data_IF_704035246371
#
_entry.id   IF_704035246371
#
_cell.length_a   1.000
_cell.length_b   1.000
_cell.length_c   1.000
_cell.angle_alpha   90.00
_cell.angle_beta   90.00
_cell.angle_gamma   90.00
#
_symmetry.space_group_name_H-M   'P 1'
#
loop_
_entity.id
_entity.type
_entity.pdbx_description
1 polymer ?
#
# COMPACT_ATOMS: atom_id res chain seq x y z
N UNK A 1 -53.88 -1.57 16.43
CA UNK A 1 -53.87 -0.13 16.27
C UNK A 1 -53.72 0.76 17.43
N UNK A 2 -53.02 1.04 18.69
CA UNK A 2 -52.74 1.72 19.66
C UNK A 2 -52.08 2.32 19.37
N UNK A 3 -53.02 3.77 19.52
CA UNK A 3 -51.96 5.11 19.45
C UNK A 3 -51.41 5.59 20.54
N UNK A 4 -50.46 6.07 20.73
CA UNK A 4 -49.69 6.73 21.49
C UNK A 4 -50.22 7.95 21.85
N UNK A 5 -50.65 8.58 23.37
CA UNK A 5 -51.25 9.82 23.51
C UNK A 5 -49.98 10.50 24.23
N UNK A 6 -50.28 11.60 23.29
CA UNK A 6 -49.19 12.65 23.92
C UNK A 6 -49.88 13.70 25.11
N UNK A 7 -48.50 14.01 26.23
CA UNK A 7 -49.17 14.49 27.08
C UNK A 7 -48.50 16.18 26.86
N UNK A 8 -49.13 17.30 26.85
CA UNK A 8 -49.17 18.35 27.02
C UNK A 8 -47.87 18.73 26.79
N UNK A 9 -46.66 17.97 27.24
CA UNK A 9 -45.12 18.89 27.78
C UNK A 9 -44.70 18.04 26.05
N UNK A 10 -44.94 17.25 25.37
CA UNK A 10 -44.66 16.46 24.40
C UNK A 10 -43.67 15.42 24.33
N UNK A 11 -43.38 14.63 25.52
CA UNK A 11 -43.21 13.63 26.35
C UNK A 11 -44.10 12.09 25.23
N UNK A 12 -43.34 11.16 24.51
CA UNK A 12 -43.99 10.28 24.38
C UNK A 12 -43.56 9.22 25.19
N UNK A 13 -45.12 8.51 26.10
CA UNK A 13 -44.87 7.47 26.63
C UNK A 13 -45.21 6.09 26.18
N UNK A 14 -44.81 5.12 26.77
CA UNK A 14 -44.89 3.55 26.33
C UNK A 14 -46.44 2.81 26.89
N UNK A 15 -47.02 1.58 26.44
CA UNK A 15 -48.12 1.34 26.68
C UNK A 15 -48.03 0.66 28.11
N UNK A 16 -47.23 0.89 28.76
CA UNK A 16 -46.80 0.74 30.09
C UNK A 16 -46.99 1.98 31.18
N UNK A 17 -47.12 2.97 30.34
CA UNK A 17 -47.13 4.95 31.02
C UNK A 17 -45.88 5.30 31.62
N UNK A 18 -44.34 4.55 31.00
CA UNK A 18 -42.95 5.21 31.34
C UNK A 18 -42.96 5.95 30.22
N UNK A 19 -42.10 7.40 30.56
CA UNK A 19 -41.74 8.07 29.81
C UNK A 19 -40.70 7.33 28.96
N UNK A 20 -40.58 7.24 27.56
CA UNK A 20 -39.66 6.99 26.44
C UNK A 20 -38.44 7.76 26.46
N UNK A 21 -37.37 7.93 26.66
CA UNK A 21 -36.45 8.55 26.34
C UNK A 21 -36.66 8.96 24.94
N UNK A 22 -36.24 10.38 24.55
CA UNK A 22 -35.94 10.37 22.73
C UNK A 22 -34.83 9.60 22.43
N UNK A 23 -35.08 8.63 21.61
CA UNK A 23 -33.59 8.36 20.70
C UNK A 23 -32.63 9.64 20.46
N UNK A 24 -31.88 9.70 21.31
CA UNK A 24 -30.69 10.11 21.51
C UNK A 24 -30.18 9.64 19.96
N UNK A 25 -29.85 10.29 18.79
CA UNK A 25 -28.96 10.00 18.01
C UNK A 25 -27.43 9.56 18.70
N UNK A 26 -26.89 8.56 18.67
CA UNK A 26 -25.60 8.22 19.00
C UNK A 26 -24.75 9.29 19.06
N UNK A 27 -24.67 10.42 17.96
CA UNK A 27 -23.78 11.38 17.64
C UNK A 27 -24.06 12.72 19.09
N UNK A 28 -23.16 12.99 19.70
CA UNK A 28 -23.11 13.76 20.87
C UNK A 28 -22.94 15.12 19.86
N UNK A 29 -23.83 16.08 20.33
CA UNK A 29 -23.80 17.32 19.63
C UNK A 29 -22.22 18.13 19.75
N UNK A 30 -21.46 17.71 20.84
CA UNK A 30 -20.57 18.25 21.23
C UNK A 30 -19.09 17.94 20.06
N UNK A 31 -19.44 17.22 19.20
CA UNK A 31 -18.67 16.89 18.29
C UNK A 31 -18.74 17.15 16.79
N UNK A 32 -19.61 18.02 16.93
CA UNK A 32 -20.03 19.50 15.80
C UNK A 32 -20.12 20.41 15.73
N UNK A 33 -19.55 21.01 17.05
CA UNK A 33 -18.97 22.47 17.23
C UNK A 33 -18.22 22.88 15.99
N UNK A 34 -18.52 24.04 15.77
CA UNK A 34 -17.66 24.67 14.23
C UNK A 34 -16.68 25.34 15.17
N UNK A 35 -16.83 25.97 16.02
CA UNK A 35 -15.84 26.95 16.65
C UNK A 35 -15.94 26.73 17.71
N UNK A 36 -14.80 26.70 18.32
CA UNK A 36 -14.14 26.66 19.96
C UNK A 36 -13.50 28.04 20.47
N UNK A 37 -13.71 27.69 21.99
CA UNK A 37 -12.20 28.65 22.27
C UNK A 37 -11.35 27.64 22.92
N UNK A 38 -9.70 28.03 23.44
CA UNK A 38 -8.90 26.91 23.24
C UNK A 38 -9.14 26.51 24.50
N UNK A 39 -9.86 26.78 25.53
CA UNK A 39 -10.44 26.27 26.90
C UNK A 39 -11.32 25.25 26.52
N UNK A 40 -12.53 25.28 25.98
CA UNK A 40 -13.46 24.37 25.83
C UNK A 40 -12.88 23.21 25.03
N UNK A 41 -11.90 23.27 24.20
CA UNK A 41 -11.51 22.51 23.02
C UNK A 41 -10.48 22.05 23.76
N UNK A 42 -9.82 22.25 24.41
CA UNK A 42 -9.08 21.42 25.45
C UNK A 42 -9.87 20.30 26.60
N UNK A 43 -10.96 20.72 26.74
CA UNK A 43 -11.72 19.94 27.81
C UNK A 43 -12.65 19.03 27.44
N UNK A 44 -12.81 18.75 26.11
CA UNK A 44 -13.62 17.44 25.29
C UNK A 44 -12.40 16.72 25.24
N UNK A 45 -13.48 15.24 25.27
CA UNK A 45 -12.52 13.70 25.26
C UNK A 45 -12.96 13.94 23.64
N UNK A 46 -12.33 13.48 22.80
CA UNK A 46 -12.98 13.28 21.15
C UNK A 46 -12.64 11.52 21.56
N UNK A 47 -13.41 11.09 20.50
CA UNK A 47 -13.65 9.61 20.07
C UNK A 47 -12.14 9.05 19.50
N UNK A 48 -11.53 8.26 19.13
CA UNK A 48 -10.16 7.80 18.19
C UNK A 48 -11.05 8.16 16.96
N UNK A 49 -10.24 8.33 15.86
CA UNK A 49 -10.64 8.37 14.62
C UNK A 49 -10.95 6.98 13.97
N UNK A 50 -12.14 6.88 13.33
CA UNK A 50 -12.39 5.17 13.04
C UNK A 50 -11.78 5.09 11.75
N UNK A 51 -11.37 4.18 11.57
CA UNK A 51 -10.56 3.18 10.77
C UNK A 51 -11.15 2.19 9.82
N UNK A 52 -11.29 2.24 8.64
CA UNK A 52 -11.64 1.35 7.94
C UNK A 52 -10.39 0.48 7.42
N UNK A 53 -8.89 0.77 7.62
CA UNK A 53 -7.96 -0.35 7.29
C UNK A 53 -6.72 0.71 8.17
N UNK A 54 -6.71 0.42 9.60
CA UNK A 54 -5.94 0.62 10.62
C UNK A 54 -4.31 1.41 9.62
N UNK A 55 -3.66 2.50 10.17
CA UNK A 55 -2.48 3.16 9.51
C UNK A 55 -2.49 2.98 7.81
N UNK A 56 -3.74 3.05 7.13
CA UNK A 56 -3.71 3.02 5.98
C UNK A 56 -4.95 4.09 5.24
N UNK A 57 -6.24 3.78 5.84
CA UNK A 57 -7.53 4.39 5.70
C UNK A 57 -8.36 4.92 7.25
N UNK A 58 -7.80 5.96 7.47
CA UNK A 58 -9.07 6.85 8.27
C UNK A 58 -9.91 6.97 8.04
N UNK A 59 -10.64 7.93 8.90
CA UNK A 59 -11.67 8.89 8.24
C UNK A 59 -11.28 10.00 7.83
N UNK A 60 -11.70 10.64 6.90
CA UNK A 60 -11.39 11.54 6.03
C UNK A 60 -11.31 10.94 4.46
N UNK A 61 -10.53 11.86 3.43
CA UNK A 61 -10.17 11.17 2.30
C UNK A 61 -9.04 10.94 1.74
N UNK A 62 -8.38 9.70 1.22
CA UNK A 62 -7.20 9.38 1.32
C UNK A 62 -7.43 8.99 -0.17
N UNK A 63 -6.59 9.85 -1.29
CA UNK A 63 -6.54 9.44 -2.60
C UNK A 63 -5.48 8.34 -2.62
N UNK A 64 -5.89 7.20 -3.58
CA UNK A 64 -4.70 6.36 -4.07
C UNK A 64 -4.26 6.46 -5.34
N UNK A 65 -3.31 6.74 -5.23
CA UNK A 65 -2.31 7.46 -6.72
C UNK A 65 -1.90 5.95 -7.66
N UNK A 66 -0.95 6.66 -8.75
CA UNK A 66 -0.33 5.69 -9.44
C UNK A 66 -0.44 5.76 -10.45
N UNK A 67 0.11 5.22 -12.04
CA UNK A 67 0.11 5.48 -13.40
C UNK A 67 -0.92 4.23 -13.75
N UNK A 68 -1.61 4.26 -14.92
CA UNK A 68 -2.32 3.78 -15.24
C UNK A 68 -2.26 1.99 -15.70
N UNK A 69 -2.89 0.94 -15.33
CA UNK A 69 -2.83 -0.54 -15.17
C UNK A 69 -1.51 -1.03 -13.74
N UNK A 70 -1.21 -0.28 -13.10
CA UNK A 70 -0.33 -1.01 -11.76
C UNK A 70 -1.12 -1.48 -11.10
N UNK A 71 -2.27 -1.28 -10.68
CA UNK A 71 -3.56 -2.20 -10.11
C UNK A 71 -3.99 -1.93 -9.15
N UNK A 72 -4.27 -0.32 -9.04
CA UNK A 72 -5.15 0.83 -8.44
C UNK A 72 -6.12 -0.43 -7.95
N UNK A 73 -6.95 -0.07 -8.62
CA UNK A 73 -8.67 -0.65 -8.67
C UNK A 73 -8.74 -1.61 -8.53
N UNK A 74 -7.81 -3.12 -8.13
CA UNK A 74 -7.71 -4.06 -7.93
C UNK A 74 -7.24 -3.74 -6.41
N UNK A 75 -6.06 -3.43 -5.79
CA UNK A 75 -6.38 -3.21 -4.63
C UNK A 75 -7.29 -2.16 -3.59
N UNK A 76 -7.97 -1.46 -4.69
CA UNK A 76 -8.90 -0.66 -3.86
C UNK A 76 -10.76 -1.72 -3.53
N UNK A 77 -10.98 -2.49 -5.06
CA UNK A 77 -11.54 -3.65 -4.84
C UNK A 77 -11.36 -4.89 -3.36
N UNK A 78 -10.60 -4.90 -3.47
CA UNK A 78 -9.83 -6.27 -2.40
C UNK A 78 -9.16 -5.33 -1.25
N UNK A 79 -9.54 -4.37 -0.84
CA UNK A 79 -9.87 -3.53 0.60
C UNK A 79 -11.53 -3.45 0.98
N UNK A 80 -12.22 -2.81 -0.70
CA UNK A 80 -13.71 -3.25 0.08
C UNK A 80 -14.02 -4.03 -0.02
N UNK A 81 -13.39 -5.47 -0.54
CA UNK A 81 -14.18 -6.44 0.06
C UNK A 81 -14.21 -7.03 0.93
N UNK A 82 -12.67 -6.85 1.87
CA UNK A 82 -12.00 -7.38 3.20
C UNK A 82 -12.77 -6.20 4.34
N UNK A 83 -12.95 -5.13 3.69
CA UNK A 83 -13.95 -4.16 4.91
C UNK A 83 -15.10 -4.72 5.01
N UNK A 84 -15.80 -5.04 3.95
CA UNK A 84 -17.14 -5.89 4.38
C UNK A 84 -17.33 -7.19 4.89
N UNK A 85 -16.19 -7.59 4.58
CA UNK A 85 -15.86 -9.15 5.01
C UNK A 85 -15.23 -8.95 6.65
N UNK A 86 -14.68 -8.44 6.20
CA UNK A 86 -13.81 -8.24 7.87
C UNK A 86 -12.29 -9.32 7.70
N UNK A 87 -11.54 -9.37 8.38
CA UNK A 87 -10.59 -10.69 8.11
C UNK A 87 -9.17 -9.59 8.31
N UNK A 88 -8.48 -9.84 7.38
CA UNK A 88 -7.29 -8.73 6.99
C UNK A 88 -6.94 -8.10 5.47
N UNK A 89 -6.71 -6.99 5.61
CA UNK A 89 -6.02 -6.27 4.05
C UNK A 89 -5.31 -6.39 4.31
N UNK A 90 -4.88 -6.38 3.04
CA UNK A 90 -3.05 -6.44 2.79
C UNK A 90 -2.28 -7.84 3.09
N UNK A 91 -3.27 -8.96 3.68
CA UNK A 91 -2.53 -10.38 4.10
C UNK A 91 -2.46 -10.07 5.65
N UNK A 92 -2.12 -8.65 6.59
CA UNK A 92 -1.71 -8.62 7.72
C UNK A 92 -2.38 -7.30 8.74
N UNK A 93 -3.04 -6.49 7.65
CA UNK A 93 -3.57 -5.80 8.29
C UNK A 93 -5.30 -6.06 8.97
N UNK A 94 -5.72 -6.38 10.60
CA UNK A 94 -6.83 -6.97 10.61
C UNK A 94 -7.71 -5.96 10.63
N UNK A 95 -8.99 -5.81 10.20
CA UNK A 95 -9.84 -5.44 9.76
C UNK A 95 -11.31 -5.42 11.40
N UNK A 96 -12.23 -4.63 11.42
CA UNK A 96 -13.31 -4.36 11.75
C UNK A 96 -14.53 -4.92 10.86
N UNK A 97 -15.29 -5.81 10.54
CA UNK A 97 -15.69 -5.75 9.46
C UNK A 97 -17.31 -4.55 9.40
N UNK A 98 -17.39 -4.04 8.05
CA UNK A 98 -18.43 -3.41 8.14
C UNK A 98 -18.80 -2.61 6.79
N UNK A 99 -19.98 -1.85 6.54
CA UNK A 99 -20.65 -1.98 5.30
C UNK A 99 -19.93 -1.14 4.47
N UNK A 100 -19.49 -1.25 3.08
CA UNK A 100 -18.78 -0.50 2.24
C UNK A 100 -19.55 -0.44 0.71
N UNK A 101 -19.00 0.98 0.60
CA UNK A 101 -19.54 1.17 -0.57
C UNK A 101 -18.56 1.30 -2.13
N UNK A 102 -18.52 0.88 -3.14
CA UNK A 102 -17.72 0.74 -4.20
C UNK A 102 -18.45 1.10 -5.47
N UNK A 103 -17.84 2.58 -5.91
CA UNK A 103 -18.25 2.78 -7.20
C UNK A 103 -17.19 2.58 -8.41
N UNK A 104 -17.65 1.52 -8.76
CA UNK A 104 -16.91 1.09 -10.33
C UNK A 104 -17.30 1.94 -11.50
N UNK A 105 -17.08 3.13 -11.31
CA UNK A 105 -17.05 4.22 -12.68
C UNK A 105 -16.29 3.88 -13.97
N UNK A 106 -15.06 3.28 -13.94
CA UNK A 106 -14.80 2.66 -15.54
C UNK A 106 -15.01 0.99 -16.02
N UNK A 107 -16.46 0.81 -15.56
CA UNK A 107 -16.68 -0.56 -16.17
C UNK A 107 -17.87 -0.80 -16.44
N UNK A 108 -18.44 -2.08 -16.41
CA UNK A 108 -19.75 -2.70 -16.60
C UNK A 108 -20.08 -3.61 -15.20
N UNK A 109 -21.27 -3.88 -14.98
CA UNK A 109 -21.61 -5.05 -14.06
C UNK A 109 -21.04 -6.57 -14.68
N UNK A 110 -20.47 -6.55 -15.70
CA UNK A 110 -19.81 -7.85 -16.19
C UNK A 110 -18.74 -7.86 -15.62
N UNK A 111 -17.79 -6.82 -15.84
CA UNK A 111 -16.29 -6.91 -15.34
C UNK A 111 -16.54 -6.75 -13.99
N UNK A 112 -17.06 -6.12 -13.31
CA UNK A 112 -17.04 -5.63 -11.38
C UNK A 112 -17.49 -7.40 -11.29
N UNK A 113 -18.46 -8.07 -12.13
CA UNK A 113 -18.64 -9.36 -11.60
C UNK A 113 -17.74 -10.23 -11.43
N UNK A 114 -16.73 -10.16 -13.15
CA UNK A 114 -15.68 -11.11 -12.97
C UNK A 114 -14.57 -10.73 -12.15
N UNK A 115 -14.48 -9.42 -11.96
CA UNK A 115 -13.33 -8.87 -10.86
C UNK A 115 -13.76 -9.73 -9.14
N UNK A 116 -14.77 -9.19 -8.84
CA UNK A 116 -15.16 -9.69 -7.37
C UNK A 116 -14.88 -11.45 -7.30
N UNK A 117 -15.27 -11.86 -8.34
CA UNK A 117 -15.08 -13.80 -8.28
C UNK A 117 -13.81 -13.71 -8.07
N UNK A 118 -12.83 -13.06 -8.89
CA UNK A 118 -11.59 -13.67 -8.69
C UNK A 118 -10.97 -12.77 -7.70
N UNK A 119 -11.40 -12.08 -6.67
CA UNK A 119 -11.07 -11.27 -5.38
C UNK A 119 -11.25 -11.97 -4.29
N UNK A 120 -12.58 -12.69 -4.74
CA UNK A 120 -13.17 -13.76 -3.49
C UNK A 120 -12.83 -15.36 -3.52
N UNK A 121 -12.18 -15.60 -4.66
CA UNK A 121 -11.46 -16.86 -4.57
C UNK A 121 -12.36 -17.74 -4.41
N UNK A 122 -13.42 -17.96 -4.90
CA UNK A 122 -14.76 -18.89 -4.54
C UNK A 122 -15.30 -18.66 -2.97
N UNK A 123 -14.80 -17.70 -2.41
CA UNK A 123 -14.86 -17.22 -0.61
C UNK A 123 -16.54 -16.74 -1.20
N UNK A 124 -17.87 -16.56 -0.09
CA UNK A 124 -18.94 -15.71 0.02
C UNK A 124 -18.97 -14.45 -0.61
N UNK A 125 -19.43 -13.66 -1.45
CA UNK A 125 -19.54 -12.11 -1.67
C UNK A 125 -20.83 -11.49 -0.10
N UNK A 126 -19.90 -10.66 0.30
CA UNK A 126 -20.40 -9.91 1.42
C UNK A 126 -21.15 -8.86 1.41
N UNK A 127 -22.51 -9.23 2.14
CA UNK A 127 -23.60 -8.84 1.96
C UNK A 127 -23.36 -7.29 2.17
N UNK A 128 -22.18 -6.61 2.77
CA UNK A 128 -22.15 -5.57 3.46
C UNK A 128 -21.52 -4.58 2.74
N UNK A 129 -21.07 -5.43 0.92
CA UNK A 129 -20.49 -4.28 0.12
C UNK A 129 -21.62 -3.81 -1.13
N UNK A 130 -22.00 -2.78 -1.24
CA UNK A 130 -22.65 -2.57 -1.91
C UNK A 130 -22.11 -1.71 -3.00
N UNK A 131 -22.26 -2.22 -4.45
CA UNK A 131 -21.53 -1.78 -5.73
C UNK A 131 -22.66 -1.06 -6.55
N UNK A 132 -21.94 0.14 -6.80
CA UNK A 132 -22.41 0.94 -7.90
C UNK A 132 -21.85 1.28 -9.25
N UNK A 133 -22.69 1.10 -10.66
CA UNK A 133 -21.36 1.07 -11.77
C UNK A 133 -21.90 2.50 -12.24
N UNK A 134 -22.92 3.41 -12.04
CA UNK A 134 -23.17 4.36 -12.24
C UNK A 134 -23.60 5.62 -10.79
N UNK A 135 -22.85 6.65 -11.28
CA UNK A 135 -22.90 7.99 -10.46
C UNK A 135 -22.24 9.56 -11.09
N UNK A 136 -23.20 10.28 -11.02
CA UNK A 136 -23.42 11.77 -11.63
C UNK A 136 -22.38 12.47 -10.55
N UNK A 137 -21.42 13.22 -11.23
CA UNK A 137 -20.80 14.61 -10.68
C UNK A 137 -21.56 14.61 -9.60
N UNK A 138 -20.09 15.03 -8.51
CA UNK A 138 -20.40 15.34 -7.14
C UNK A 138 -21.05 17.03 -7.23
N UNK A 139 -20.64 17.88 -7.97
CA UNK A 139 -21.80 18.98 -7.88
C UNK A 139 -23.21 18.76 -8.67
N UNK A 140 -23.43 17.69 -9.18
CA UNK A 140 -25.04 17.25 -9.56
C UNK A 140 -25.27 15.68 -9.23
N UNK A 141 -25.19 16.01 -7.81
CA UNK A 141 -26.36 14.93 -6.95
C UNK A 141 -25.14 13.73 -6.83
N UNK A 142 -24.13 13.66 -7.16
CA UNK A 142 -23.37 12.39 -6.65
C UNK A 142 -22.93 12.67 -5.38
N UNK A 143 -22.51 13.68 -4.79
CA UNK A 143 -22.41 14.15 -3.11
C UNK A 143 -23.85 13.42 -2.76
N UNK A 144 -24.81 13.57 -2.87
CA UNK A 144 -26.02 13.59 -2.19
C UNK A 144 -26.59 11.71 -2.29
N UNK A 145 -26.36 11.44 -3.54
CA UNK A 145 -26.28 9.61 -3.76
C UNK A 145 -25.45 9.12 -2.91
N UNK A 146 -24.08 9.55 -2.50
CA UNK A 146 -22.85 9.23 -1.65
C UNK A 146 -23.72 9.28 -0.03
N UNK A 147 -24.36 10.56 0.38
CA UNK A 147 -24.73 10.87 1.73
C UNK A 147 -25.94 10.06 1.91
N UNK A 148 -27.20 10.19 0.56
CA UNK A 148 -28.03 8.64 0.60
C UNK A 148 -27.94 7.89 1.51
N UNK A 149 -26.93 7.17 0.93
CA UNK A 149 -26.32 5.42 0.49
C UNK A 149 -25.63 5.18 2.42
N UNK A 150 -24.60 7.00 2.87
CA UNK A 150 -24.44 6.96 4.27
C UNK A 150 -25.94 7.11 5.46
N UNK A 151 -26.57 7.60 5.03
CA UNK A 151 -27.80 7.94 6.00
C UNK A 151 -27.96 6.68 6.10
N UNK A 152 -28.81 5.44 5.15
CA UNK A 152 -29.50 4.19 5.40
C UNK A 152 -27.90 2.96 6.00
N UNK A 153 -26.90 3.48 6.10
CA UNK A 153 -25.51 2.65 6.81
C UNK A 153 -24.83 3.63 7.51
N UNK A 154 -25.64 3.88 8.96
CA UNK A 154 -24.96 4.32 9.81
C UNK A 154 -23.44 3.93 10.65
N UNK A 155 -23.48 2.98 10.06
CA UNK A 155 -21.86 2.04 10.79
C UNK A 155 -21.06 1.65 9.89
N UNK A 156 -21.32 2.10 8.68
CA UNK A 156 -20.33 2.37 7.17
C UNK A 156 -18.94 2.72 8.01
N UNK A 157 -17.85 1.92 6.77
CA UNK A 157 -16.27 2.59 7.11
C UNK A 157 -15.64 2.61 5.90
N UNK A 158 -16.22 2.52 4.52
CA UNK A 158 -15.52 2.32 3.32
C UNK A 158 -16.49 3.16 2.62
N UNK A 159 -15.86 4.36 1.91
CA UNK A 159 -16.65 4.32 0.70
C UNK A 159 -15.72 4.71 -0.66
N UNK A 160 -15.31 3.96 -1.63
CA UNK A 160 -14.52 3.55 -2.77
C UNK A 160 -14.88 4.48 -3.94
N UNK A 161 -14.20 5.25 -4.51
CA UNK A 161 -14.43 5.88 -5.58
C UNK A 161 -13.56 5.41 -6.92
N UNK A 162 -14.22 4.70 -7.95
CA UNK A 162 -12.90 4.44 -8.47
C UNK A 162 -13.78 4.12 -10.28
N UNK A 163 -13.02 5.63 -10.76
CA UNK A 163 -12.64 6.25 -10.38
C UNK A 163 -12.43 8.09 -10.27
N UNK A 164 -11.82 8.62 -9.37
CA UNK A 164 -12.19 9.80 -9.25
C UNK A 164 -12.36 11.01 -10.18
N UNK A 165 -11.56 10.75 -11.19
CA UNK A 165 -11.98 12.04 -12.46
C UNK A 165 -13.89 11.90 -13.14
N UNK A 166 -14.20 10.17 -12.71
CA UNK A 166 -15.85 10.28 -13.30
C UNK A 166 -16.20 10.99 -12.82
N UNK A 167 -16.41 11.23 -11.41
CA UNK A 167 -16.99 12.07 -10.66
C UNK A 167 -16.99 13.79 -9.85
N UNK A 168 -15.69 14.18 -10.59
CA UNK A 168 -14.73 15.28 -10.07
C UNK A 168 -15.53 16.01 -11.18
N UNK A 169 -16.65 15.97 -12.10
CA UNK A 169 -17.37 16.93 -12.78
C UNK A 169 -16.32 17.68 -13.86
N UNK A 170 -17.22 19.00 -14.87
CA UNK A 170 -15.93 19.37 -15.26
C UNK A 170 -15.79 20.83 -14.83
N UNK A 171 -14.36 21.43 -15.43
CA UNK A 171 -14.01 22.53 -14.55
C UNK A 171 -14.90 23.38 -14.80
N UNK A 172 -15.38 24.56 -14.12
CA UNK A 172 -15.89 26.03 -13.78
C UNK A 172 -15.45 26.88 -14.73
N UNK A 173 -15.99 27.54 -15.75
CA UNK A 173 -15.54 28.16 -16.11
C UNK A 173 -14.72 29.61 -15.43
N UNK A 174 -13.31 29.88 -15.73
CA UNK A 174 -12.68 31.03 -15.68
C UNK A 174 -12.05 30.57 -14.28
N UNK A 175 -12.07 29.26 -13.90
CA UNK A 175 -11.25 28.59 -12.36
C UNK A 175 -10.04 28.23 -12.77
N UNK A 176 -9.14 27.67 -11.71
CA UNK A 176 -7.58 27.58 -12.39
C UNK A 176 -7.85 25.88 -11.81
N UNK A 177 -7.28 25.13 -12.90
CA UNK A 177 -6.81 23.57 -13.10
C UNK A 177 -6.67 23.51 -10.97
N UNK A 178 -6.14 24.13 -10.12
CA UNK A 178 -5.63 23.65 -8.91
C UNK A 178 -6.81 23.89 -8.36
N UNK A 179 -7.89 25.10 -8.24
CA UNK A 179 -9.05 25.43 -7.74
C UNK A 179 -9.61 24.76 -7.57
N UNK A 180 -10.14 24.02 -9.21
CA UNK A 180 -11.22 23.17 -9.29
C UNK A 180 -10.58 21.86 -9.06
N UNK A 181 -9.46 21.37 -8.92
CA UNK A 181 -8.40 19.84 -8.37
C UNK A 181 -9.34 20.11 -6.43
N UNK A 182 -9.10 21.11 -5.90
CA UNK A 182 -8.90 21.32 -4.95
C UNK A 182 -10.67 21.42 -4.17
N UNK A 183 -11.49 21.80 -4.73
CA UNK A 183 -12.77 21.63 -4.62
C UNK A 183 -13.76 20.65 -5.01
N UNK A 184 -13.14 19.82 -5.54
CA UNK A 184 -13.36 18.96 -5.88
C UNK A 184 -13.66 17.90 -4.90
N UNK A 185 -12.41 17.80 -4.37
CA UNK A 185 -11.99 16.72 -3.22
C UNK A 185 -12.61 17.42 -2.09
N UNK A 186 -12.46 18.59 -2.09
CA UNK A 186 -13.20 19.16 -1.09
C UNK A 186 -15.16 18.65 -0.85
N UNK A 187 -15.50 18.96 -1.98
CA UNK A 187 -16.90 18.32 -1.86
C UNK A 187 -17.27 16.82 -1.44
N UNK A 188 -16.29 15.86 -1.56
CA UNK A 188 -16.45 14.62 -0.88
C UNK A 188 -15.75 14.60 0.80
N UNK A 189 -14.81 15.85 0.60
CA UNK A 189 -14.17 15.34 1.79
C UNK A 189 -15.80 15.91 3.07
N UNK A 190 -16.13 16.82 2.71
CA UNK A 190 -17.16 17.47 3.70
C UNK A 190 -18.42 16.46 4.05
N UNK A 191 -18.34 15.31 2.75
CA UNK A 191 -19.30 13.88 3.07
C UNK A 191 -18.95 13.24 4.05
N UNK A 192 -16.92 12.80 4.05
CA UNK A 192 -16.00 12.42 4.85
C UNK A 192 -16.42 12.88 6.01
N UNK A 193 -16.43 14.23 6.12
CA UNK A 193 -16.16 14.78 7.97
C UNK A 193 -17.78 14.77 8.40
N UNK A 194 -18.25 15.00 7.63
CA UNK A 194 -19.78 15.14 8.09
C UNK A 194 -20.49 13.35 8.59
N UNK A 195 -20.49 12.47 8.23
CA UNK A 195 -20.29 10.91 8.67
C UNK A 195 -19.36 10.28 9.42
N UNK A 196 -18.10 10.50 9.19
CA UNK A 196 -17.17 10.36 10.14
C UNK A 196 -16.67 8.76 9.83
N UNK A 197 -16.41 8.97 7.91
CA UNK A 197 -16.34 7.55 6.93
C UNK A 197 -14.93 7.93 6.34
N UNK A 198 -14.33 6.96 6.06
CA UNK A 198 -12.73 6.76 4.86
C UNK A 198 -13.55 6.71 3.71
N UNK A 199 -12.69 7.71 3.27
CA UNK A 199 -13.79 7.77 1.57
C UNK A 199 -11.99 7.41 0.89
N UNK A 200 -12.10 6.49 -0.68
CA UNK A 200 -10.91 6.16 -0.86
C UNK A 200 -11.05 6.57 -2.20
N UNK A 201 -10.10 7.43 -2.95
CA UNK A 201 -10.33 8.51 -3.86
C UNK A 201 -9.19 7.73 -4.87
N UNK A 202 -9.68 6.80 -6.32
CA UNK A 202 -8.63 5.93 -7.25
C UNK A 202 -7.97 7.83 -8.50
N UNK A 203 -6.98 7.81 -7.94
CA UNK A 203 -6.61 8.91 -8.69
C UNK A 203 -5.51 8.62 -10.21
N UNK A 204 -5.43 8.58 -11.22
CA UNK A 204 -4.30 8.47 -11.72
C UNK A 204 -3.37 9.70 -11.94
N UNK A 205 -1.80 9.31 -11.34
CA UNK A 205 -0.88 10.20 -12.07
C UNK A 205 -0.38 10.51 -13.07
N UNK A 206 0.34 11.62 -13.15
CA UNK A 206 0.77 11.99 -14.47
C UNK A 206 1.84 11.30 -14.68
N UNK A 207 2.85 11.37 -16.21
CA UNK A 207 4.04 10.21 -15.94
C UNK A 207 5.64 10.72 -15.94
N UNK A 208 5.47 11.82 -14.89
CA UNK A 208 6.56 12.04 -14.58
C UNK A 208 6.88 11.33 -13.79
N UNK A 209 8.20 11.22 -13.57
CA UNK A 209 9.11 10.24 -12.67
C UNK A 209 9.86 11.45 -11.64
N UNK A 210 9.18 11.51 -10.41
CA UNK A 210 9.53 12.75 -9.71
C UNK A 210 10.19 11.84 -8.07
N UNK A 211 11.49 12.28 -7.91
CA UNK A 211 11.93 12.23 -6.46
C UNK A 211 10.92 12.74 -5.05
N UNK A 212 9.68 13.29 -5.58
CA UNK A 212 8.94 13.58 -4.40
C UNK A 212 7.45 12.91 -5.37
N UNK A 213 7.00 11.90 -4.68
CA UNK A 213 5.65 11.26 -5.20
C UNK A 213 4.54 11.92 -4.62
N UNK A 214 4.27 13.32 -4.15
CA UNK A 214 3.49 13.91 -4.15
C UNK A 214 3.24 15.04 -5.56
N UNK A 215 4.33 15.41 -6.09
CA UNK A 215 3.92 15.93 -7.20
C UNK A 215 4.16 15.01 -8.36
N UNK A 216 3.62 13.85 -8.60
CA UNK A 216 3.25 12.60 -8.93
C UNK A 216 1.51 12.90 -9.22
N UNK A 217 1.08 13.26 -7.71
CA UNK A 217 -0.44 12.42 -7.35
C UNK A 217 -1.38 13.66 -8.42
N UNK A 218 -0.70 15.14 -9.00
CA UNK A 218 -1.71 15.89 -9.63
C UNK A 218 -0.22 16.91 -10.39
N UNK A 219 -0.47 16.83 -11.14
CA UNK A 219 0.49 18.59 -11.90
C UNK A 219 -0.25 19.47 -11.34
N UNK A 220 -0.98 20.09 -10.34
CA UNK A 220 -1.79 21.18 -9.70
C UNK A 220 -1.36 21.44 -8.34
N UNK A 221 -1.32 20.02 -7.47
CA UNK A 221 -1.02 20.15 -6.62
C UNK A 221 -2.49 19.89 -5.68
N UNK A 222 -3.48 20.72 -6.32
CA UNK A 222 -4.77 20.67 -5.77
C UNK A 222 -5.66 19.49 -5.60
N UNK A 223 -5.22 18.35 -5.91
CA UNK A 223 -6.09 16.86 -5.34
C UNK A 223 -5.02 16.78 -4.15
N UNK A 224 -3.86 16.81 -4.12
CA UNK A 224 -3.15 16.30 -3.11
C UNK A 224 -3.20 17.40 -1.49
N UNK A 225 -3.18 18.56 -1.91
CA UNK A 225 -3.08 19.74 -0.97
C UNK A 225 -5.03 19.76 0.25
N UNK A 226 -5.89 19.02 -0.85
CA UNK A 226 -7.05 18.85 -0.49
C UNK A 226 -7.55 17.83 0.65
N UNK A 227 -6.99 16.51 0.17
CA UNK A 227 -6.85 14.91 0.86
C UNK A 227 -6.44 15.17 2.00
N UNK A 228 -6.63 14.27 3.06
CA UNK A 228 -6.46 14.00 4.63
C UNK A 228 -4.63 13.33 4.42
N UNK A 229 -4.99 12.17 3.77
CA UNK A 229 -4.17 11.44 3.38
C UNK A 229 -3.80 11.05 1.89
N UNK A 230 -2.68 10.52 1.42
CA UNK A 230 -1.84 10.77 0.11
C UNK A 230 -1.50 9.20 -0.16
N UNK A 231 -1.86 8.04 -0.55
CA UNK A 231 -1.48 7.18 -1.03
C UNK A 231 -0.70 6.46 -2.44
N UNK A 232 0.59 6.36 -2.86
CA UNK A 232 0.83 6.26 -4.55
C UNK A 232 1.30 4.95 -4.28
N UNK A 233 0.86 4.28 -5.38
CA UNK A 233 1.07 2.95 -5.75
C UNK A 233 2.14 2.85 -7.06
N UNK A 234 3.09 2.73 -6.28
CA UNK A 234 4.18 2.19 -7.59
C UNK A 234 4.30 0.96 -7.24
N UNK A 235 4.67 0.64 -9.88
CA UNK A 235 5.11 -0.72 -9.48
C UNK A 235 5.74 -0.91 -11.05
N UNK A 236 7.12 -1.75 -11.06
CA UNK A 236 7.61 -1.23 -12.19
C UNK A 236 7.11 -2.40 -13.45
N UNK A 237 7.21 -2.22 -14.56
CA UNK A 237 6.65 -2.89 -15.25
C UNK A 237 7.46 -4.24 -15.70
N UNK A 238 6.90 -5.12 -15.39
CA UNK A 238 7.19 -6.82 -15.55
C UNK A 238 7.93 -7.28 -14.14
N UNK A 239 7.49 -6.80 -13.28
CA UNK A 239 7.76 -7.44 -11.66
C UNK A 239 5.96 -7.44 -11.07
N UNK A 240 5.81 -8.40 -10.29
CA UNK A 240 5.33 -8.66 -9.68
C UNK A 240 5.17 -7.60 -8.55
N UNK A 241 6.38 -7.56 -7.68
CA UNK A 241 6.29 -6.52 -6.42
C UNK A 241 6.02 -5.19 -7.05
N UNK A 242 5.50 -4.16 -5.86
CA UNK A 242 5.09 -2.90 -5.93
C UNK A 242 5.51 -2.08 -4.49
N UNK A 243 5.49 -1.01 -4.24
CA UNK A 243 5.35 -0.19 -3.15
C UNK A 243 4.52 0.83 -2.74
N UNK A 244 3.97 0.52 -1.97
CA UNK A 244 2.94 1.19 -1.01
C UNK A 244 3.76 2.60 -0.57
N UNK A 245 3.32 3.73 -1.05
CA UNK A 245 4.16 4.90 -0.45
C UNK A 245 2.52 5.55 0.17
N UNK A 246 2.91 6.29 1.73
CA UNK A 246 2.00 6.78 2.59
C UNK A 246 2.27 7.93 3.15
N UNK A 247 1.69 8.95 3.32
CA UNK A 247 1.46 10.19 4.00
C UNK A 247 -0.18 11.13 4.18
N UNK A 248 -0.09 12.05 5.52
CA UNK A 248 -1.29 12.69 5.71
C UNK A 248 -1.30 13.07 6.73
N UNK A 249 -2.17 13.99 7.06
CA UNK A 249 -2.84 14.57 8.67
C UNK A 249 -2.61 13.16 9.62
N UNK A 250 -3.42 12.68 9.55
CA UNK A 250 -4.17 11.42 10.41
C UNK A 250 -3.00 10.40 10.58
N UNK A 251 -2.33 9.84 9.28
CA UNK A 251 -1.62 8.77 8.74
C UNK A 251 -0.55 9.06 9.03
N UNK A 252 0.79 8.04 9.36
CA UNK A 252 2.27 8.37 9.72
C UNK A 252 2.58 8.10 7.88
N UNK A 253 4.14 9.04 8.15
CA UNK A 253 4.52 8.83 6.51
C UNK A 253 5.51 7.64 6.44
N UNK A 254 5.30 6.60 5.83
CA UNK A 254 5.54 5.38 5.72
C UNK A 254 5.95 4.55 4.17
N UNK A 255 6.41 3.73 4.31
CA UNK A 255 6.98 3.10 2.96
C UNK A 255 6.31 1.51 3.30
N UNK A 256 5.41 1.00 2.56
CA UNK A 256 5.26 -0.76 2.19
C UNK A 256 5.80 -1.48 1.12
N UNK A 257 6.49 -2.59 1.15
CA UNK A 257 6.56 -3.71 0.45
C UNK A 257 5.74 -4.25 -0.04
N UNK A 258 4.68 -4.00 -1.29
CA UNK A 258 3.46 -5.37 -1.78
C UNK A 258 4.39 -5.89 -2.79
N UNK A 259 3.56 -7.41 -2.63
CA UNK A 259 3.92 -8.13 -3.61
C UNK A 259 2.60 -8.37 -4.40
N UNK A 260 2.26 -8.99 -5.24
CA UNK A 260 1.20 -9.00 -6.46
C UNK A 260 1.01 -10.07 -6.89
N UNK A 261 -0.26 -11.08 -6.61
CA UNK A 261 -0.64 -12.55 -6.90
C UNK A 261 -1.35 -12.10 -7.98
N UNK A 262 -0.74 -12.80 -8.76
CA UNK A 262 -1.49 -12.60 -9.75
C UNK A 262 -2.88 -13.51 -10.34
N UNK A 263 -3.00 -15.03 -9.29
CA UNK A 263 -4.16 -15.72 -9.49
C UNK A 263 -5.53 -14.88 -8.41
N UNK A 264 -4.92 -14.15 -7.79
CA UNK A 264 -6.58 -13.90 -7.17
C UNK A 264 -6.09 -12.07 -7.19
N UNK A 265 -5.33 -11.74 -8.25
CA UNK A 265 -5.21 -10.14 -7.78
C UNK A 265 -5.25 -9.20 -7.12
N UNK A 266 -4.78 -9.70 -6.10
CA UNK A 266 -4.17 -9.79 -4.36
C UNK A 266 -3.17 -8.30 -4.34
N UNK A 267 -2.69 -7.39 -3.67
CA UNK A 267 -1.82 -7.13 -3.19
C UNK A 267 -2.09 -7.65 -1.78
N UNK A 268 -0.09 -7.69 -1.09
CA UNK A 268 0.28 -8.46 0.25
C UNK A 268 1.33 -7.55 0.76
N UNK A 269 1.33 -7.05 1.91
CA UNK A 269 2.32 -6.69 2.75
C UNK A 269 3.39 -7.79 3.02
N UNK A 270 4.97 -7.17 2.17
CA UNK A 270 5.72 -8.20 2.75
C UNK A 270 6.56 -7.74 3.94
N UNK A 271 7.44 -8.05 4.49
CA UNK A 271 7.97 -7.79 5.49
C UNK A 271 9.48 -7.48 5.61
N UNK A 272 9.82 -7.27 4.38
CA UNK A 272 11.15 -6.56 3.85
C UNK A 272 10.59 -5.13 3.91
N UNK A 273 11.84 -4.37 4.12
CA UNK A 273 11.78 -2.69 3.82
C UNK A 273 11.25 -2.53 2.25
N UNK A 274 10.78 -1.10 2.28
CA UNK A 274 10.31 -1.09 0.85
C UNK A 274 11.58 -0.28 0.41
N UNK A 275 12.52 0.27 0.98
CA UNK A 275 13.81 0.38 0.49
C UNK A 275 14.43 -0.62 -0.46
N UNK A 276 14.07 -2.00 -0.30
CA UNK A 276 14.58 -3.29 -0.79
C UNK A 276 14.39 -3.06 -2.20
N UNK A 277 12.73 -3.07 -2.22
CA UNK A 277 11.81 -3.13 -3.22
C UNK A 277 11.87 -1.35 -3.97
N UNK A 278 11.66 -0.76 -3.56
CA UNK A 278 12.02 0.93 -3.87
C UNK A 278 13.26 1.31 -4.22
N UNK A 279 14.01 0.46 -5.11
CA UNK A 279 15.56 0.94 -5.61
C UNK A 279 14.94 0.84 -7.09
N UNK A 280 14.26 1.69 -8.13
CA UNK A 280 13.90 1.01 -9.29
C UNK A 280 15.18 1.22 -9.98
N UNK A 281 15.55 -0.21 -10.50
CA UNK A 281 16.64 -0.83 -11.45
C UNK A 281 18.01 -0.14 -10.76
N UNK A 282 18.19 0.21 -10.38
CA UNK A 282 20.11 0.37 -10.60
C UNK A 282 20.61 -0.33 -9.55
N UNK A 283 20.12 -0.41 -8.69
CA UNK A 283 20.92 -1.10 -7.62
C UNK A 283 21.28 -2.74 -8.42
N UNK A 284 19.94 -3.04 -8.62
CA UNK A 284 20.35 -4.75 -9.47
C UNK A 284 20.83 -4.72 -10.69
N UNK A 285 20.44 -3.79 -10.89
CA UNK A 285 21.55 -3.97 -12.59
C UNK A 285 22.92 -3.50 -12.62
N UNK A 286 23.05 -2.65 -11.04
CA UNK A 286 24.75 -2.83 -11.05
C UNK A 286 25.15 -4.15 -10.33
N UNK A 287 24.27 -4.57 -10.04
CA UNK A 287 24.90 -6.15 -9.04
C UNK A 287 24.58 -7.17 -9.92
N UNK A 288 23.85 -7.03 -10.95
CA UNK A 288 23.60 -8.39 -12.19
C UNK A 288 24.71 -8.17 -13.38
N UNK A 289 24.97 -7.13 -13.83
CA UNK A 289 26.28 -6.59 -14.25
C UNK A 289 27.80 -6.82 -13.76
N UNK A 290 27.65 -6.76 -12.29
CA UNK A 290 28.63 -6.85 -11.69
C UNK A 290 28.94 -8.36 -11.18
N UNK A 291 27.93 -9.44 -11.38
CA UNK A 291 28.03 -10.84 -11.44
C UNK A 291 28.51 -11.28 -12.63
N UNK A 292 28.26 -10.77 -13.55
CA UNK A 292 28.76 -11.04 -15.08
C UNK A 292 30.27 -10.29 -15.55
N UNK A 293 30.16 -9.24 -14.86
CA UNK A 293 31.75 -8.37 -15.39
C UNK A 293 31.83 -7.53 -14.20
N UNK A 294 32.76 -8.86 -13.06
CA UNK A 294 33.19 -7.96 -11.89
C UNK A 294 34.43 -7.21 -12.20
N UNK A 295 34.54 -6.77 -10.78
CA UNK A 295 35.65 -6.11 -10.81
C UNK A 295 35.85 -4.20 -11.83
N UNK A 296 34.52 -4.02 -11.80
CA UNK A 296 34.44 -2.39 -12.55
C UNK A 296 34.29 -0.98 -11.42
N UNK A 297 34.66 -0.37 -12.25
CA UNK A 297 34.68 1.10 -11.27
C UNK A 297 33.58 1.65 -12.21
N UNK A 298 32.64 2.60 -11.21
CA UNK A 298 31.61 3.68 -11.35
C UNK A 298 31.47 4.28 -12.97
N UNK A 299 32.33 4.27 -13.62
CA UNK A 299 32.58 5.11 -14.76
C UNK A 299 32.13 3.97 -16.28
N UNK A 300 32.69 2.90 -15.91
CA UNK A 300 32.44 1.35 -16.03
C UNK A 300 31.17 0.68 -16.15
N UNK A 301 30.57 0.72 -14.90
CA UNK A 301 29.15 0.36 -14.99
C UNK A 301 28.33 0.87 -15.26
N UNK A 302 28.65 2.83 -15.39
CA UNK A 302 27.62 3.71 -15.75
C UNK A 302 27.47 3.50 -17.61
N UNK A 303 28.83 3.44 -18.17
CA UNK A 303 28.78 3.14 -19.84
C UNK A 303 28.01 1.94 -19.91
N UNK A 304 28.20 0.51 -19.42
CA UNK A 304 27.70 -0.40 -19.47
C UNK A 304 26.22 -0.88 -19.24
N UNK A 305 25.59 -0.36 -17.78
CA UNK A 305 24.10 -0.08 -17.36
C UNK A 305 23.02 0.67 -17.92
N UNK A 306 23.55 1.92 -18.51
CA UNK A 306 23.14 3.08 -18.61
C UNK A 306 22.13 3.86 -17.67
N UNK A 307 23.11 3.59 -16.03
CA UNK A 307 22.60 4.22 -15.08
C UNK A 307 23.55 5.68 -15.13
N UNK A 308 23.20 7.23 -15.00
CA UNK A 308 24.21 8.07 -14.77
C UNK A 308 25.31 7.89 -13.75
N UNK A 309 26.22 8.77 -14.42
CA UNK A 309 28.16 8.42 -13.56
C UNK A 309 27.94 8.79 -11.88
N UNK A 310 26.90 10.11 -11.89
CA UNK A 310 27.08 10.71 -10.37
C UNK A 310 25.76 9.24 -9.56
N UNK A 311 24.86 8.86 -10.20
CA UNK A 311 24.45 7.96 -9.48
C UNK A 311 24.89 6.75 -9.61
N UNK A 312 25.43 6.17 -10.55
CA UNK A 312 26.05 5.14 -10.45
C UNK A 312 27.64 5.19 -9.21
N UNK A 313 28.37 6.05 -9.47
CA UNK A 313 29.28 6.37 -8.09
C UNK A 313 28.41 6.53 -6.67
N UNK A 314 27.72 7.02 -6.63
CA UNK A 314 27.02 7.09 -5.17
C UNK A 314 26.48 5.66 -4.57
N UNK A 315 26.10 5.11 -5.37
CA UNK A 315 25.41 3.47 -5.44
C UNK A 315 26.03 2.59 -5.23
N UNK A 316 27.40 2.46 -5.67
CA UNK A 316 28.21 1.53 -5.35
C UNK A 316 29.27 1.94 -4.01
N UNK A 317 29.09 2.58 -3.95
CA UNK A 317 29.88 3.62 -2.44
C UNK A 317 29.13 2.95 -1.45
N UNK A 318 27.47 2.66 -1.20
CA UNK A 318 26.34 2.71 -0.53
C UNK A 318 26.29 1.37 -0.46
N UNK A 319 26.42 0.46 -1.57
CA UNK A 319 26.37 -1.05 -2.12
C UNK A 319 27.61 -1.31 -0.77
N UNK A 320 28.81 -1.31 -0.90
CA UNK A 320 30.16 -1.77 -0.54
C UNK A 320 30.01 -1.04 1.04
N UNK A 321 28.93 -0.21 1.58
CA UNK A 321 28.88 0.36 2.94
C UNK A 321 28.46 -1.10 3.52
N UNK A 322 27.14 -1.12 2.61
CA UNK A 322 25.69 -2.15 3.28
C UNK A 322 25.83 -3.56 2.96
N UNK A 323 27.33 -3.98 2.28
CA UNK A 323 28.01 -5.19 2.22
C UNK A 323 27.32 -5.91 1.36
N UNK A 324 26.64 -5.37 0.27
CA UNK A 324 26.08 -5.75 -0.92
C UNK A 324 27.18 -6.26 -2.10
N UNK A 325 27.91 -5.34 -1.82
CA UNK A 325 29.17 -5.04 -3.09
C UNK A 325 30.48 -5.85 -2.01
N UNK A 326 31.48 -6.03 -2.47
CA UNK A 326 32.94 -6.00 -1.91
C UNK A 326 33.74 -5.05 -3.11
N UNK A 327 34.54 -4.09 -2.41
CA UNK A 327 35.72 -3.51 -2.88
C UNK A 327 37.17 -4.06 -2.88
N UNK A 328 38.16 -3.77 -3.88
CA UNK A 328 39.36 -3.78 -3.42
C UNK A 328 40.24 -2.44 -2.94
N UNK A 329 39.85 -1.79 -2.86
CA UNK A 329 39.99 -0.63 -2.22
C UNK A 329 40.72 0.27 -2.93
N UNK A 330 40.96 0.08 -4.29
CA UNK A 330 41.42 1.24 -6.11
C UNK A 330 40.34 1.39 -6.42
N UNK A 331 38.78 1.18 -6.17
CA UNK A 331 37.73 1.68 -6.69
C UNK A 331 36.63 0.86 -7.72
N UNK A 332 37.31 -0.38 -7.36
CA UNK A 332 36.16 -1.29 -8.16
C UNK A 332 35.36 -2.18 -7.26
N UNK A 333 34.67 -2.70 -8.00
CA UNK A 333 33.60 -3.02 -7.40
C UNK A 333 33.38 -4.59 -7.67
N UNK A 334 32.60 -5.22 -6.47
CA UNK A 334 32.27 -7.07 -6.90
C UNK A 334 31.12 -7.48 -6.55
N UNK A 335 30.35 -8.47 -6.94
CA UNK A 335 29.30 -9.09 -6.13
C UNK A 335 29.56 -10.08 -5.24
N UNK A 336 28.89 -9.67 -3.88
CA UNK A 336 29.22 -10.78 -2.81
C UNK A 336 28.48 -12.11 -3.14
N UNK A 337 29.00 -13.37 -3.65
CA UNK A 337 28.50 -13.82 -3.60
C UNK A 337 28.37 -15.10 -2.18
N UNK A 338 27.18 -15.37 -2.10
CA UNK A 338 26.57 -16.00 -1.00
C UNK A 338 26.82 -17.57 -1.12
N UNK A 339 28.19 -18.22 -1.01
CA UNK A 339 28.35 -18.94 -0.84
C UNK A 339 30.11 -19.47 -0.26
N UNK A 340 30.26 -19.77 0.86
CA UNK A 340 31.46 -20.25 1.60
C UNK A 340 33.00 -19.82 2.36
N UNK A 341 33.50 -19.99 3.12
CA UNK A 341 33.75 -19.76 4.32
C UNK A 341 35.51 -18.92 4.18
N UNK A 342 35.61 -18.20 5.11
CA UNK A 342 36.90 -17.16 5.56
C UNK A 342 38.29 -17.92 4.95
N UNK A 343 39.35 -17.62 4.69
CA UNK A 343 40.51 -17.94 4.51
C UNK A 343 41.26 -17.79 5.71
N UNK A 344 41.41 -18.64 6.61
CA UNK A 344 42.50 -18.75 7.59
C UNK A 344 43.77 -18.91 7.23
N UNK A 345 45.19 -17.84 7.96
CA UNK A 345 45.72 -16.66 7.54
C UNK A 345 47.44 -17.60 7.27
N UNK A 346 48.18 -17.19 6.60
CA UNK A 346 49.47 -17.68 6.13
C UNK A 346 50.65 -17.62 7.67
N UNK A 347 51.20 -18.22 8.12
CA UNK A 347 52.41 -18.48 8.35
C UNK A 347 52.96 -19.20 8.99
N UNK A 348 54.30 -20.16 9.19
CA UNK A 348 55.03 -20.00 8.30
C UNK A 348 56.45 -21.50 8.83
N UNK A 349 57.21 -21.04 7.48
CA UNK A 349 58.48 -22.51 7.94
C UNK A 349 59.66 -21.31 8.53
N UNK A 350 60.41 -22.10 9.32
CA UNK A 350 61.45 -22.31 9.50
C UNK A 350 62.04 -22.97 11.24
N UNK A 351 62.44 -24.30 11.46
CA UNK A 351 64.37 -24.96 11.83
C UNK A 351 63.65 -25.21 13.13
N UNK A 352 64.53 -26.13 13.37
CA UNK A 352 65.10 -27.30 14.53
C UNK A 352 64.88 -27.32 15.98
N UNK A 353 64.72 -28.31 17.04
CA UNK A 353 65.23 -29.26 16.90
C UNK A 353 65.20 -30.92 16.93
N UNK A 354 66.07 -32.09 17.17
CA UNK A 354 65.47 -33.27 16.59
C UNK A 354 65.55 -33.87 18.68
N UNK A 355 64.93 -34.96 18.54
CA UNK A 355 65.49 -36.23 19.37
C UNK A 355 64.63 -37.66 19.13
N UNK A 356 64.95 -38.28 18.83
CA UNK A 356 64.59 -39.81 19.70
C UNK A 356 62.83 -40.12 19.55
N UNK A 357 62.59 -41.49 18.82
CA UNK A 357 61.91 -42.21 19.15
C UNK A 357 60.53 -42.91 18.60
N UNK A 358 61.57 -44.21 18.65
CA UNK A 358 60.86 -45.47 17.62
C UNK A 358 59.30 -45.66 16.55
N UNK A 359 59.70 -47.09 16.56
CA UNK A 359 58.66 -47.95 15.65
C UNK A 359 57.87 -48.19 14.71
N UNK A 360 58.36 -48.71 13.61
CA UNK A 360 58.38 -49.84 12.83
C UNK A 360 56.83 -49.50 11.80
N UNK A 361 57.08 -50.17 10.79
CA UNK A 361 56.02 -49.85 9.58
C UNK A 361 55.17 -50.83 9.32
N UNK A 362 53.85 -50.46 8.40
CA UNK A 362 53.72 -51.94 7.65
C UNK A 362 52.43 -51.50 6.49
N UNK A 363 53.18 -51.85 5.42
CA UNK A 363 52.29 -52.11 4.24
C UNK A 363 52.98 -53.48 3.20
N UNK A 364 52.40 -54.05 2.46
CA UNK A 364 51.13 -53.58 1.69
C UNK A 364 50.35 -54.64 1.08
N UNK A 365 49.44 -54.84 0.40
CA UNK A 365 48.56 -55.44 -0.87
C UNK A 365 47.63 -56.33 -0.50
N UNK A 366 46.46 -56.65 -1.12
CA UNK A 366 46.86 -56.29 -3.00
C UNK A 366 44.99 -56.62 -3.46
N UNK A 367 44.60 -55.47 -4.66
CA UNK A 367 43.89 -55.67 -5.72
C UNK A 367 43.37 -56.75 -6.45
N UNK A 368 42.17 -57.14 -6.60
CA UNK A 368 41.89 -57.64 -8.37
C UNK A 368 40.97 -56.49 -8.62
N UNK A 369 40.95 -57.20 -10.31
CA UNK A 369 40.51 -55.78 -11.13
C UNK A 369 38.83 -56.72 -11.66
N UNK A 370 38.12 -56.39 -11.98
CA UNK A 370 36.90 -55.96 -13.81
C UNK A 370 36.63 -58.01 -13.89
N UNK A 371 35.65 -57.70 -14.52
CA UNK A 371 35.35 -56.85 -15.89
C UNK A 371 33.64 -56.32 -16.48
N UNK A 372 32.96 -55.60 -16.98
CA UNK A 372 32.46 -56.17 -18.20
C UNK A 372 30.89 -56.17 -18.39
N UNK A 373 30.12 -55.05 -19.14
CA UNK A 373 28.83 -55.07 -20.13
C UNK A 373 27.64 -55.62 -19.20
N UNK A 374 26.27 -54.87 -19.44
CA UNK A 374 26.07 -54.54 -21.12
C UNK A 374 24.57 -54.59 -20.50
N UNK A 375 23.97 -53.43 -21.83
CA UNK A 375 22.76 -53.44 -22.60
C UNK A 375 21.01 -53.56 -21.90
N UNK A 376 20.17 -52.43 -22.50
CA UNK A 376 19.00 -52.15 -22.31
C UNK A 376 18.41 -53.40 -22.33
N UNK A 377 16.86 -53.58 -22.08
CA UNK A 377 15.49 -52.60 -23.37
C UNK A 377 15.01 -51.21 -22.63
#
# INVERSE_FOLDING_TARGET
>A
MSADRTEPDGSLVDADGRTVPPEESAWGETDRAVSWNAADLLSVTFEPPRWAVPGLLSEGVTVLAGLPKVGKSWLALDLAVSVASGGKALGKIDLQPGPALYLALEGTGRRLQSRLRTVLAGGPAPRGLTCVIECPPLDQGGADQIAGWLDAHPDARLVVIDVFAKVRGPRPAGMSSYDADYRSVGEIKAVADRYGVAVLLVHHTRKAESDDFLADVSGTNGIAGAADAITVLRRTRGRADGVLLITGRDVDESEHALSFDPAHRAWRLLDQPAGELALPDTRLTILAHLRHQPGQGPRQISDATGVAYELAKKTVTRMATDNQLHTDGKGHYYATDQTEPRPSPPSSALINHGIDGDSTPLAPSPIPLNPSEGTSP
#
